data_IF_633020470533
#
_entry.id   IF_633020470533
#
_cell.length_a   1.000
_cell.length_b   1.000
_cell.length_c   1.000
_cell.angle_alpha   90.00
_cell.angle_beta   90.00
_cell.angle_gamma   90.00
#
_symmetry.space_group_name_H-M   'P 1'
#
loop_
_entity.id
_entity.type
_entity.pdbx_description
1 polymer ?
#
# COMPACT_ATOMS: atom_id res chain seq x y z
N UNK A 1 7.64 5.78 -4.95
CA UNK A 1 7.16 5.18 -5.57
C UNK A 1 5.65 5.27 -6.25
N UNK A 2 5.94 4.91 -7.13
CA UNK A 2 4.51 5.66 -7.97
C UNK A 2 3.86 4.23 -9.02
N UNK A 3 2.45 3.87 -8.89
CA UNK A 3 1.87 3.24 -10.07
C UNK A 3 1.26 3.81 -11.37
N UNK A 4 1.75 3.47 -12.71
CA UNK A 4 0.86 3.87 -14.03
C UNK A 4 -0.11 2.87 -14.00
N UNK A 5 -1.93 3.52 -13.79
CA UNK A 5 -2.89 2.41 -13.67
C UNK A 5 -3.69 2.64 -15.07
N UNK A 6 -4.56 1.71 -15.31
CA UNK A 6 -5.70 2.16 -16.38
C UNK A 6 -6.80 1.91 -15.72
N UNK A 7 -7.90 2.47 -15.68
CA UNK A 7 -9.14 2.70 -14.82
C UNK A 7 -10.07 1.54 -15.66
N UNK A 8 -10.07 0.69 -14.59
CA UNK A 8 -11.15 -0.14 -14.74
C UNK A 8 -12.83 -0.20 -14.51
N UNK A 9 -12.49 0.06 -13.11
CA UNK A 9 -14.29 0.68 -12.66
C UNK A 9 -14.50 1.89 -11.92
N UNK A 10 -15.22 2.24 -12.03
CA UNK A 10 -15.80 4.04 -11.49
C UNK A 10 -17.29 2.97 -10.74
N UNK A 11 -17.22 3.40 -9.06
CA UNK A 11 -18.66 3.01 -8.58
C UNK A 11 -18.61 3.50 -7.44
N UNK A 12 -19.75 4.96 -7.99
CA UNK A 12 -20.33 5.41 -6.74
C UNK A 12 -20.67 4.64 -5.68
N UNK A 13 -20.24 5.06 -4.18
CA UNK A 13 -20.68 4.80 -3.11
C UNK A 13 -22.18 4.91 -2.87
N UNK A 14 -22.53 3.91 -1.83
CA UNK A 14 -24.40 3.97 -1.69
C UNK A 14 -24.32 3.50 -0.06
N UNK A 15 -25.14 3.81 0.95
CA UNK A 15 -25.15 3.73 1.81
C UNK A 15 -25.84 2.33 1.71
N UNK A 16 -26.52 1.92 3.35
CA UNK A 16 -26.90 0.41 3.59
C UNK A 16 -28.60 0.82 3.00
N UNK A 17 -28.69 1.92 2.99
CA UNK A 17 -30.39 2.18 2.56
C UNK A 17 -30.64 2.40 1.02
N UNK A 18 -29.44 2.02 0.48
CA UNK A 18 -29.24 2.41 -0.94
C UNK A 18 -29.40 4.00 -1.98
N UNK A 19 -29.13 5.21 -0.89
CA UNK A 19 -28.65 6.29 -1.13
C UNK A 19 -27.48 6.57 -1.57
N UNK A 20 -26.94 7.13 -2.90
CA UNK A 20 -26.16 7.76 -3.09
C UNK A 20 -25.27 8.64 -2.43
N UNK A 21 -24.06 8.53 -2.41
CA UNK A 21 -23.06 9.16 -1.60
C UNK A 21 -22.47 10.18 -2.46
N UNK A 22 -21.81 11.11 -2.45
CA UNK A 22 -21.26 12.08 -3.39
C UNK A 22 -19.84 11.64 -2.73
N UNK A 23 -19.36 9.91 -3.73
CA UNK A 23 -18.08 9.45 -3.13
C UNK A 23 -17.57 8.34 -4.18
N UNK A 24 -16.60 8.61 -4.90
CA UNK A 24 -16.52 7.22 -5.32
C UNK A 24 -15.18 6.41 -5.60
N UNK A 25 -15.39 4.91 -5.51
CA UNK A 25 -14.26 3.75 -5.29
C UNK A 25 -13.92 4.16 -7.09
N UNK A 26 -12.82 4.11 -6.93
CA UNK A 26 -11.83 4.03 -8.41
C UNK A 26 -11.13 2.99 -8.18
N UNK A 27 -11.09 2.14 -9.31
CA UNK A 27 -10.73 0.65 -9.09
C UNK A 27 -9.30 0.95 -10.56
N UNK A 28 -8.52 0.15 -10.68
CA UNK A 28 -6.95 0.70 -11.89
C UNK A 28 -6.71 -0.41 -11.88
N UNK A 29 -6.12 -1.07 -13.11
CA UNK A 29 -5.45 -2.16 -13.27
C UNK A 29 -3.60 -1.76 -13.27
N UNK A 30 -2.99 -2.25 -12.16
CA UNK A 30 -1.27 -1.80 -12.71
C UNK A 30 -0.88 -2.34 -13.79
N UNK A 31 -0.10 -1.05 -14.76
CA UNK A 31 0.31 -1.56 -15.95
C UNK A 31 1.76 -1.47 -15.90
N UNK A 32 2.19 -0.38 -14.68
CA UNK A 32 3.64 -0.34 -14.68
C UNK A 32 3.70 0.23 -13.10
N UNK A 33 5.20 0.02 -12.96
CA UNK A 33 5.72 0.63 -11.54
C UNK A 33 6.65 1.15 -11.24
N UNK A 34 6.60 2.77 -10.70
CA UNK A 34 8.13 3.67 -11.12
C UNK A 34 8.61 3.07 -9.34
N UNK A 35 9.70 2.92 -9.92
CA UNK A 35 10.42 2.51 -8.04
C UNK A 35 11.99 3.54 -8.37
N UNK A 36 11.81 3.80 -7.41
CA UNK A 36 13.69 4.26 -7.10
C UNK A 36 14.85 3.22 -6.90
N UNK A 37 15.25 3.41 -7.65
CA UNK A 37 16.56 2.33 -7.55
C UNK A 37 16.99 2.12 -6.35
N UNK A 38 17.04 2.52 -5.52
CA UNK A 38 17.73 3.15 -4.46
C UNK A 38 17.41 2.36 -3.05
N UNK A 39 15.80 2.31 -3.57
CA UNK A 39 14.89 1.68 -2.70
C UNK A 39 14.82 0.18 -2.91
N UNK A 40 15.40 -0.58 -3.86
CA UNK A 40 15.66 -2.05 -3.90
C UNK A 40 16.63 -2.50 -3.38
N UNK A 41 16.16 -3.47 -2.53
CA UNK A 41 17.41 -4.00 -1.61
C UNK A 41 17.45 -5.04 -2.31
N UNK A 42 18.22 -6.20 -2.97
CA UNK A 42 17.82 -7.54 -3.68
C UNK A 42 16.75 -7.83 -4.20
N UNK A 43 16.49 -6.74 -5.06
CA UNK A 43 15.20 -6.59 -5.73
C UNK A 43 13.62 -6.70 -4.79
N UNK A 44 13.88 -6.69 -3.60
CA UNK A 44 13.12 -6.37 -2.83
C UNK A 44 12.64 -4.59 -2.03
N UNK A 45 11.60 -4.39 -2.14
CA UNK A 45 11.34 -2.65 -1.79
C UNK A 45 11.17 -2.84 -0.43
N UNK A 46 12.38 -1.77 -0.23
CA UNK A 46 12.97 -1.18 1.47
C UNK A 46 11.60 0.03 1.82
N UNK A 47 10.17 -0.36 1.96
CA UNK A 47 9.38 0.67 2.96
C UNK A 47 9.74 1.11 3.88
N UNK A 48 10.87 1.10 4.56
CA UNK A 48 11.69 1.79 5.66
C UNK A 48 12.27 3.03 4.52
N UNK A 49 13.05 2.66 4.25
CA UNK A 49 13.81 3.44 3.24
C UNK A 49 13.33 4.39 2.55
N UNK A 50 11.73 4.50 2.24
CA UNK A 50 11.42 4.91 1.75
C UNK A 50 10.41 5.94 2.15
N UNK A 51 9.97 6.19 3.89
CA UNK A 51 9.64 6.68 4.47
C UNK A 51 7.99 7.14 4.59
N UNK A 52 7.68 6.07 4.22
CA UNK A 52 5.84 6.66 3.82
C UNK A 52 5.26 7.56 4.86
N UNK A 53 4.52 8.51 4.45
CA UNK A 53 3.60 9.45 5.64
C UNK A 53 2.34 8.94 5.33
N UNK A 54 1.50 7.89 6.99
CA UNK A 54 0.66 7.30 7.65
C UNK A 54 -0.77 8.94 7.41
N UNK A 55 -1.91 8.62 7.23
CA UNK A 55 -2.33 9.47 8.04
C UNK A 55 -2.94 9.24 8.89
N UNK A 56 -3.06 9.09 10.09
CA UNK A 56 -3.87 8.96 11.71
C UNK A 56 -5.36 9.38 11.63
N UNK A 57 -5.48 9.22 12.67
CA UNK A 57 -7.26 9.17 13.20
C UNK A 57 -7.76 10.71 13.01
N UNK A 58 -7.26 11.17 13.84
CA UNK A 58 -7.26 12.64 14.39
C UNK A 58 -7.32 13.84 13.17
N UNK A 59 -7.61 15.15 13.62
CA UNK A 59 -8.37 15.74 12.06
C UNK A 59 -7.07 16.14 11.37
N UNK A 60 -5.63 16.23 11.37
CA UNK A 60 -4.11 16.55 11.05
C UNK A 60 -3.19 15.29 11.50
N UNK A 61 -3.60 14.49 11.94
CA UNK A 61 -2.72 13.45 12.57
C UNK A 61 -1.77 12.52 10.87
N UNK A 62 -0.45 12.53 11.37
CA UNK A 62 0.52 11.77 10.13
C UNK A 62 1.17 11.43 10.67
N UNK A 63 1.82 10.47 10.64
CA UNK A 63 2.95 9.56 11.19
C UNK A 63 3.95 9.33 9.81
N UNK A 64 5.41 9.56 9.93
CA UNK A 64 6.68 9.03 9.54
C UNK A 64 6.62 7.61 9.60
N UNK A 65 6.80 6.43 8.92
CA UNK A 65 7.49 4.97 8.79
C UNK A 65 8.64 5.07 8.74
N UNK A 66 10.01 4.73 9.86
CA UNK A 66 10.73 4.06 9.77
C UNK A 66 10.95 2.85 10.14
N UNK A 67 12.33 2.44 10.13
CA UNK A 67 12.96 1.30 10.32
C UNK A 67 12.39 0.82 11.66
N UNK A 68 12.10 1.66 12.54
CA UNK A 68 11.74 1.26 14.33
C UNK A 68 10.43 0.52 14.09
N UNK A 69 9.82 0.84 13.52
CA UNK A 69 8.08 0.38 13.18
C UNK A 69 7.91 -1.02 12.66
N UNK A 70 9.33 -1.23 12.17
CA UNK A 70 9.06 -2.74 11.64
C UNK A 70 9.50 -3.89 12.33
N UNK A 71 8.14 -4.69 12.23
CA UNK A 71 8.38 -6.49 12.72
C UNK A 71 7.78 -7.30 11.64
N UNK A 72 8.66 -8.48 11.91
CA UNK A 72 7.96 -9.50 11.15
C UNK A 72 7.20 -10.65 11.51
N UNK A 73 6.19 -10.77 10.87
CA UNK A 73 4.92 -11.29 11.39
C UNK A 73 4.93 -12.85 9.85
N UNK A 74 5.07 -13.74 10.67
CA UNK A 74 5.44 -15.38 9.46
C UNK A 74 3.66 -15.76 9.83
N UNK A 75 3.10 -16.71 9.07
CA UNK A 75 2.14 -17.42 9.12
C UNK A 75 2.47 -18.31 9.79
N UNK A 76 1.52 -18.67 10.72
CA UNK A 76 1.70 -20.58 11.39
C UNK A 76 1.68 -21.23 10.59
N UNK A 77 2.58 -22.10 10.20
CA UNK A 77 2.58 -23.29 9.04
C UNK A 77 3.60 -23.39 8.33
N UNK A 78 3.91 -22.24 7.58
CA UNK A 78 5.46 -21.53 6.76
C UNK A 78 6.65 -21.78 7.53
N UNK A 79 7.18 -23.14 6.87
CA UNK A 79 8.43 -23.18 7.61
C UNK A 79 9.55 -22.40 7.02
N UNK A 80 10.36 -21.64 7.86
CA UNK A 80 10.72 -20.78 6.74
C UNK A 80 12.28 -21.41 5.36
N UNK A 81 11.43 -21.58 4.73
CA UNK A 81 12.00 -22.62 4.14
C UNK A 81 11.96 -21.90 2.12
N UNK A 82 11.37 -20.63 2.16
CA UNK A 82 11.43 -20.11 0.53
C UNK A 82 12.17 -19.08 0.12
N UNK A 83 13.26 -18.31 1.56
CA UNK A 83 14.11 -17.28 1.37
C UNK A 83 15.35 -17.49 1.69
N UNK A 84 16.13 -18.70 1.49
CA UNK A 84 17.46 -18.70 0.97
C UNK A 84 17.74 -19.06 -0.81
N UNK A 85 18.03 -18.02 -1.18
CA UNK A 85 18.79 -17.63 -2.70
C UNK A 85 19.77 -16.90 -2.06
#
# INVERSE_FOLDING_TARGET
MSFECKVTQIIQLQRADKELVPSWLILGEVVAVHIAKWLLKDGIYDTAAAEPILRGGGPADYFQLGPEALFRMHRRGQSNSAWTQ
#
